data_IF_270102533745
#
_entry.id   IF_270102533745
#
_cell.length_a   1.000
_cell.length_b   1.000
_cell.length_c   1.000
_cell.angle_alpha   90.00
_cell.angle_beta   90.00
_cell.angle_gamma   90.00
#
_symmetry.space_group_name_H-M   'P 1'
#
loop_
_entity.id
_entity.type
_entity.pdbx_description
1 polymer ?
#
# COMPACT_ATOMS: atom_id res chain seq x y z
N UNK A 1 9.16 7.47 -9.61
CA UNK A 1 10.16 6.46 -9.41
C UNK A 1 10.92 5.99 -8.08
N UNK A 2 11.79 4.86 -7.98
CA UNK A 2 12.37 5.03 -7.01
C UNK A 2 13.63 5.23 -6.54
N UNK A 3 14.26 5.66 -7.32
CA UNK A 3 15.11 6.35 -6.99
C UNK A 3 15.62 7.70 -5.83
N UNK A 4 14.42 7.88 -5.73
CA UNK A 4 14.52 8.90 -4.43
C UNK A 4 14.73 8.54 -2.77
N UNK A 5 14.12 6.99 -3.40
CA UNK A 5 14.72 5.92 -2.00
C UNK A 5 15.86 5.15 -2.00
N UNK A 6 16.83 5.51 -2.96
CA UNK A 6 18.11 4.27 -3.48
C UNK A 6 17.60 3.64 -4.16
N UNK A 7 16.40 3.29 -4.43
CA UNK A 7 16.42 2.22 -5.69
C UNK A 7 16.69 2.56 -6.96
N UNK A 8 17.09 1.28 -7.68
CA UNK A 8 17.69 1.65 -9.16
C UNK A 8 16.88 1.26 -10.33
N UNK A 9 17.33 1.26 -11.50
CA UNK A 9 16.40 0.59 -12.63
C UNK A 9 16.00 -0.67 -12.39
N UNK A 10 15.17 -1.14 -12.74
CA UNK A 10 14.64 -2.72 -11.86
C UNK A 10 14.01 -3.11 -11.15
N UNK A 11 14.27 -2.16 -9.88
CA UNK A 11 13.64 -2.61 -8.67
C UNK A 11 11.93 -2.52 -8.89
N UNK A 12 11.40 -3.07 -7.47
CA UNK A 12 9.87 -3.44 -7.86
C UNK A 12 9.67 -1.97 -7.31
N UNK A 13 8.58 -1.45 -7.65
CA UNK A 13 8.17 0.22 -7.70
C UNK A 13 7.24 0.01 -6.70
N UNK A 14 6.26 -1.05 -6.38
CA UNK A 14 4.80 -0.92 -5.70
C UNK A 14 5.07 -0.43 -4.36
N UNK A 15 6.00 -0.70 -3.69
CA UNK A 15 6.25 0.16 -2.35
C UNK A 15 7.04 1.04 -2.05
N UNK A 16 7.42 1.09 -3.23
CA UNK A 16 7.80 2.88 -3.56
C UNK A 16 7.10 3.86 -4.09
N UNK A 17 5.81 3.31 -4.85
CA UNK A 17 5.06 4.24 -5.53
C UNK A 17 3.87 3.90 -3.83
N UNK A 18 3.19 3.28 -3.03
CA UNK A 18 2.59 3.14 -2.49
C UNK A 18 3.37 4.51 -1.15
N UNK A 19 4.36 4.07 -0.89
CA UNK A 19 5.39 4.97 0.36
C UNK A 19 5.20 6.20 -0.33
N UNK A 20 5.49 6.60 -1.81
CA UNK A 20 5.37 8.25 -2.42
C UNK A 20 4.16 8.66 -1.70
N UNK A 21 2.89 7.89 -2.10
CA UNK A 21 1.79 8.88 -2.37
C UNK A 21 1.40 8.97 -0.83
N UNK A 22 2.04 7.76 0.23
CA UNK A 22 1.63 8.09 1.67
C UNK A 22 2.24 9.33 2.69
N UNK A 23 3.37 9.38 1.76
CA UNK A 23 4.17 10.49 2.25
C UNK A 23 3.69 11.71 1.89
N UNK A 24 3.25 11.75 0.79
CA UNK A 24 3.00 13.42 0.17
C UNK A 24 1.47 13.53 0.76
N UNK A 25 0.59 12.56 1.14
CA UNK A 25 -0.59 13.01 2.02
C UNK A 25 -0.29 13.54 3.29
N UNK A 26 1.21 13.42 4.34
CA UNK A 26 1.42 13.45 5.37
C UNK A 26 0.87 12.40 6.27
N UNK A 27 0.54 11.20 5.60
CA UNK A 27 0.06 10.03 6.47
C UNK A 27 1.60 9.27 6.89
N UNK A 28 2.66 9.04 6.26
CA UNK A 28 3.76 8.35 7.00
C UNK A 28 4.64 9.49 7.14
N UNK A 29 5.92 9.58 7.72
CA UNK A 29 7.21 10.13 7.60
C UNK A 29 7.81 9.84 6.60
N UNK A 30 8.84 10.40 6.20
CA UNK A 30 9.97 10.26 4.92
C UNK A 30 10.40 8.84 5.62
N UNK A 31 11.26 8.65 6.58
CA UNK A 31 11.67 8.00 7.23
C UNK A 31 11.41 6.48 6.89
N UNK A 32 9.87 6.45 6.86
CA UNK A 32 8.74 5.29 6.97
C UNK A 32 8.89 4.80 5.78
N UNK A 33 9.16 5.34 4.84
CA UNK A 33 9.08 4.83 2.96
C UNK A 33 9.78 3.68 2.88
N UNK A 34 9.34 2.81 2.09
CA UNK A 34 10.29 1.55 2.06
C UNK A 34 9.64 1.29 0.30
N UNK A 35 11.31 0.49 0.15
CA UNK A 35 10.69 -0.35 -1.39
C UNK A 35 10.37 -1.71 -1.03
N UNK A 36 10.46 -2.44 0.22
CA UNK A 36 10.00 -3.67 0.96
C UNK A 36 8.65 -3.40 0.81
N UNK A 37 7.54 -3.88 0.49
CA UNK A 37 6.25 -4.54 0.75
C UNK A 37 6.37 -4.40 2.36
N UNK A 38 6.91 -6.03 2.18
CA UNK A 38 6.99 -6.32 4.20
C UNK A 38 6.93 -4.88 5.17
N UNK A 39 8.39 -4.32 4.92
CA UNK A 39 8.58 -3.61 5.73
C UNK A 39 7.64 -1.93 5.67
N UNK A 40 7.05 -1.64 4.81
CA UNK A 40 5.84 -0.70 4.69
C UNK A 40 4.74 -1.45 5.59
N UNK A 41 4.29 -2.71 5.11
CA UNK A 41 3.19 -2.75 6.50
C UNK A 41 3.82 -3.17 7.14
N UNK A 42 4.91 -3.02 7.78
CA UNK A 42 4.97 -3.29 9.55
C UNK A 42 5.07 -1.61 9.53
N UNK A 43 5.34 -0.52 9.38
CA UNK A 43 5.31 0.79 8.85
C UNK A 43 4.10 1.36 8.80
N UNK A 44 2.90 0.55 8.17
CA UNK A 44 1.80 1.24 8.32
C UNK A 44 1.03 0.59 9.21
N UNK A 45 1.02 -0.16 9.67
CA UNK A 45 0.37 -0.66 11.08
C UNK A 45 0.49 -0.38 12.43
N UNK A 46 1.85 0.57 12.18
CA UNK A 46 2.40 1.88 13.38
C UNK A 46 1.65 2.72 13.23
N UNK A 47 0.83 3.02 12.15
CA UNK A 47 -0.29 4.55 12.21
C UNK A 47 -1.08 4.14 13.21
N UNK A 48 -0.98 5.35 14.24
CA UNK A 48 -2.43 5.17 15.16
C UNK A 48 -3.57 5.23 14.55
N UNK A 49 -4.32 3.86 14.73
CA UNK A 49 -5.63 3.34 14.55
C UNK A 49 -5.86 2.72 13.28
N UNK A 50 -4.88 2.78 12.71
CA UNK A 50 -4.61 1.64 11.42
C UNK A 50 -5.22 0.22 11.68
N UNK A 51 -5.82 -0.41 11.24
CA UNK A 51 -6.33 -1.37 11.49
C UNK A 51 -6.87 -2.48 10.48
N UNK A 52 -6.58 -3.84 10.15
CA UNK A 52 -7.47 -4.33 9.02
C UNK A 52 -9.18 -4.70 9.09
N UNK A 53 -9.06 -5.04 7.94
CA UNK A 53 -10.64 -4.53 7.59
C UNK A 53 -10.74 -5.89 6.40
N UNK A 54 -11.98 -6.55 6.38
CA UNK A 54 -12.08 -7.60 5.73
C UNK A 54 -13.30 -7.42 4.26
N UNK A 55 -13.91 -5.95 4.34
CA UNK A 55 -14.78 -5.36 3.47
C UNK A 55 -13.97 -4.44 2.68
N UNK A 56 -13.33 -4.49 2.05
CA UNK A 56 -12.75 -2.36 1.14
C UNK A 56 -12.99 -2.19 1.42
N UNK A 57 -12.68 -0.68 1.12
CA UNK A 57 -13.50 0.43 0.60
C UNK A 57 -12.12 1.29 -0.01
N UNK A 58 -12.31 2.35 -0.75
CA UNK A 58 -12.06 3.51 -1.56
C UNK A 58 -10.56 4.11 -0.08
N UNK A 59 -9.02 3.78 -0.71
CA UNK A 59 -7.96 4.45 0.10
C UNK A 59 -7.25 3.56 0.97
N UNK A 60 -7.71 2.33 1.03
CA UNK A 60 -7.80 1.25 2.08
C UNK A 60 -6.07 0.91 0.84
N UNK A 61 -5.00 0.41 1.61
CA UNK A 61 -4.16 -0.06 1.48
C UNK A 61 -3.90 -1.70 1.54
N UNK A 62 -3.87 -2.44 0.62
CA UNK A 62 -3.50 -3.21 0.80
C UNK A 62 -2.22 -3.93 0.22
N UNK A 63 -1.75 -5.23 0.67
CA UNK A 63 -0.78 -6.06 1.14
C UNK A 63 -1.17 -7.39 0.33
N UNK A 64 -0.10 -8.03 -0.25
CA UNK A 64 -0.39 -9.39 -0.84
C UNK A 64 0.53 -10.28 -0.53
N UNK A 65 0.67 -11.33 0.18
CA UNK A 65 1.53 -12.56 0.77
C UNK A 65 1.49 -13.75 -0.65
N UNK A 66 2.34 -14.44 -0.56
CA UNK A 66 2.73 -15.43 -1.01
C UNK A 66 2.66 -16.79 -0.21
N UNK A 67 2.97 -17.92 -0.76
CA UNK A 67 2.38 -19.05 -0.08
C UNK A 67 2.77 -19.50 0.99
N UNK A 68 4.35 -18.90 1.44
CA UNK A 68 4.79 -18.85 2.54
C UNK A 68 4.42 -17.37 3.16
N UNK A 69 3.65 -16.84 3.15
CA UNK A 69 3.30 -15.66 3.79
C UNK A 69 3.96 -14.53 4.10
N UNK A 70 4.97 -14.60 2.88
CA UNK A 70 5.78 -13.47 2.72
C UNK A 70 5.56 -12.34 1.79
N UNK A 71 5.07 -11.22 2.74
CA UNK A 71 4.21 -10.28 2.13
C UNK A 71 5.40 -9.78 0.53
N UNK A 72 4.56 -9.30 -0.61
CA UNK A 72 5.65 -9.34 -1.92
C UNK A 72 5.04 -8.24 -2.79
N UNK A 73 3.71 -7.70 -2.52
CA UNK A 73 3.23 -6.43 -3.20
C UNK A 73 2.69 -5.58 -2.83
N UNK A 74 1.70 -4.47 -3.11
CA UNK A 74 1.02 -4.16 -2.31
C UNK A 74 0.44 -2.75 -3.53
N UNK A 75 -0.92 -2.17 -2.98
CA UNK A 75 -1.56 -0.91 -3.98
C UNK A 75 -2.30 -0.70 -2.55
N UNK A 76 -3.13 0.45 -3.63
CA UNK A 76 -3.99 1.25 -2.79
C UNK A 76 -5.51 0.40 -3.64
N UNK A 77 -6.70 0.37 -2.88
CA UNK A 77 -7.87 0.21 -3.07
C UNK A 77 -8.76 1.60 -3.49
N UNK A 78 -9.59 1.29 -4.62
CA UNK A 78 -10.03 2.16 -6.05
C UNK A 78 -11.25 2.01 -5.20
N UNK A 79 -11.66 0.62 -5.32
CA UNK A 79 -13.08 0.22 -4.83
C UNK A 79 -12.75 -1.59 -4.25
N UNK A 80 -14.18 -1.84 -4.05
CA UNK A 80 -14.72 -3.33 -3.51
C UNK A 80 -15.29 -3.39 -2.49
N UNK A 81 -15.40 -4.90 -1.92
CA UNK A 81 -16.14 -5.58 -1.05
C UNK A 81 -15.22 -6.59 -0.81
N UNK A 82 -16.32 -7.50 0.19
CA UNK A 82 -15.69 -8.93 0.28
C UNK A 82 -15.27 -9.78 -0.41
N UNK A 83 -15.34 -9.58 -1.77
CA UNK A 83 -14.83 -10.99 -2.33
C UNK A 83 -14.00 -10.29 -3.29
N UNK A 84 -13.84 -9.24 -3.97
CA UNK A 84 -12.92 -8.98 -5.08
C UNK A 84 -12.42 -6.62 -4.59
N UNK A 85 -11.48 -6.48 -5.14
CA UNK A 85 -11.23 -5.22 -5.20
C UNK A 85 -10.38 -4.48 -6.54
N UNK A 86 -10.68 -3.63 -7.12
CA UNK A 86 -10.04 -2.65 -7.43
C UNK A 86 -8.59 -1.90 -7.08
N UNK A 87 -7.63 -2.07 -7.41
CA UNK A 87 -6.57 -1.42 -6.75
C UNK A 87 -5.72 -0.66 -7.79
N UNK A 88 -5.32 0.37 -7.08
CA UNK A 88 -4.28 1.11 -8.09
C UNK A 88 -2.66 0.60 -7.46
N UNK A 89 -2.17 0.49 -8.58
CA UNK A 89 -0.27 -0.27 -8.36
C UNK A 89 0.74 0.53 -9.25
N UNK A 90 2.18 0.78 -8.48
CA UNK A 90 2.92 0.41 -9.42
C UNK A 90 3.72 -0.27 -9.41
N UNK A 91 3.85 -0.70 -10.67
CA UNK A 91 4.63 -1.49 -11.46
C UNK A 91 5.88 -1.79 -11.96
N UNK A 92 6.95 -2.45 -12.15
CA UNK A 92 8.35 -2.78 -12.12
C UNK A 92 9.06 -1.20 -13.10
N UNK A 93 7.68 -2.07 -14.44
CA UNK A 93 8.58 -0.20 -15.19
C UNK A 93 7.73 1.15 -14.81
N UNK A 94 8.00 1.51 -13.38
CA UNK A 94 7.47 2.45 -13.22
C UNK A 94 6.29 3.09 -13.39
N UNK A 95 5.48 2.20 -13.83
CA UNK A 95 4.04 2.72 -14.39
C UNK A 95 3.07 2.35 -13.59
N UNK A 96 1.91 3.44 -13.23
CA UNK A 96 0.90 2.62 -12.43
C UNK A 96 -0.16 2.43 -13.20
N UNK A 97 -1.22 1.03 -12.85
CA UNK A 97 -2.09 0.60 -13.12
C UNK A 97 -3.00 0.36 -12.52
N UNK A 98 -4.26 0.16 -12.94
CA UNK A 98 -5.66 -0.40 -12.38
C UNK A 98 -5.84 -1.85 -12.47
N UNK A 99 -5.67 -2.62 -11.20
CA UNK A 99 -5.68 -4.50 -11.49
C UNK A 99 -7.08 -4.26 -10.55
N UNK A 100 -7.85 -5.53 -11.22
CA UNK A 100 -8.57 -6.20 -10.37
C UNK A 100 -8.23 -7.41 -9.72
N UNK A 101 -8.58 -7.87 -8.53
CA UNK A 101 -7.71 -9.24 -7.24
C UNK A 101 -9.04 -9.63 -7.06
N UNK A 102 -9.05 -11.17 -6.62
CA UNK A 102 -9.64 -11.65 -5.56
C UNK A 102 -9.05 -11.23 -4.36
N UNK A 103 -10.13 -11.02 -3.58
CA UNK A 103 -9.42 -11.25 -2.34
C UNK A 103 -9.61 -12.70 -1.38
N UNK A 104 -7.84 -13.05 -1.21
CA UNK A 104 -8.41 -14.82 -0.42
C UNK A 104 -7.60 -14.62 0.88
N UNK A 105 -7.32 -15.25 1.63
CA UNK A 105 -6.34 -15.41 3.21
C UNK A 105 -5.12 -14.51 3.08
N UNK A 106 -4.11 -14.44 1.44
CA UNK A 106 -2.91 -13.92 1.37
C UNK A 106 -3.36 -12.32 0.94
N UNK A 107 -4.59 -11.63 1.20
CA UNK A 107 -4.76 -10.59 1.15
C UNK A 107 -4.87 -9.59 2.40
N UNK A 108 -4.19 -8.65 2.59
CA UNK A 108 -3.83 -7.90 3.83
C UNK A 108 -4.74 -6.52 3.46
N UNK A 109 -5.29 -6.10 4.22
CA UNK A 109 -6.51 -4.69 4.00
C UNK A 109 -6.35 -4.27 5.17
N UNK A 110 -5.50 -2.85 5.10
CA UNK A 110 -5.52 -2.17 6.29
C UNK A 110 -6.30 -0.45 5.96
N UNK A 111 -7.24 -0.66 7.05
CA UNK A 111 -7.75 0.91 7.01
C UNK A 111 -7.13 2.06 7.90
N UNK A 112 -6.80 2.81 7.25
CA UNK A 112 -6.15 3.95 7.55
C UNK A 112 -7.10 4.94 8.25
N UNK A 113 -7.07 5.33 9.20
CA UNK A 113 -8.10 6.38 9.55
C UNK A 113 -8.29 7.68 9.34
N UNK A 114 -8.91 8.13 8.38
CA UNK A 114 -9.24 9.15 8.21
C UNK A 114 -9.00 10.20 9.40
N UNK A 115 -8.07 11.33 8.82
CA UNK A 115 -7.24 12.05 9.57
C UNK A 115 -8.24 13.71 9.57
N UNK A 116 -8.98 14.38 10.85
CA UNK A 116 -10.14 15.51 10.60
C UNK A 116 -8.25 16.27 9.79
N UNK A 117 -9.33 16.98 9.23
CA UNK A 117 -8.64 17.98 8.35
C UNK A 117 -8.14 19.15 9.80
N UNK A 118 -6.58 19.48 9.97
CA UNK A 118 -6.59 20.62 10.85
C UNK A 118 -6.49 21.90 10.29
N UNK A 119 -7.56 22.78 10.92
CA UNK A 119 -7.36 23.95 10.44
C UNK A 119 -6.92 24.95 11.02
N UNK A 120 -5.60 25.64 10.88
CA UNK A 120 -4.69 26.64 11.84
C UNK A 120 -5.37 27.83 11.37
#
# INVERSE_FOLDING_TARGET
>A
SVEWLGGGPGDKWCAGFLSRILWHFGIIERKQCSLSARMLLANVRQIPGAHNVLRAAEGDVVFFANKEDVVYHCGIVKRGDLAKISTIEGNSNNAVSERRRVIDDKTIMIRIPTQPVKRQ
#
